data_IF_742351875276
#
_entry.id   IF_742351875276
#
_cell.length_a   1.000
_cell.length_b   1.000
_cell.length_c   1.000
_cell.angle_alpha   90.00
_cell.angle_beta   90.00
_cell.angle_gamma   90.00
#
_symmetry.space_group_name_H-M   'P 1'
#
loop_
_entity.id
_entity.type
_entity.pdbx_description
1 polymer ?
#
# COMPACT_ATOMS: atom_id res chain seq x y z
N UNK A 1 19.26 -2.96 -38.43
CA UNK A 1 18.58 -2.88 -37.56
C UNK A 1 18.17 -1.77 -37.71
N UNK A 2 16.37 -1.40 -37.39
CA UNK A 2 16.61 -0.10 -36.46
C UNK A 2 16.93 -0.05 -34.87
N UNK A 3 17.39 1.38 -34.59
CA UNK A 3 17.99 1.39 -33.21
C UNK A 3 16.58 0.92 -32.17
N UNK A 4 16.62 0.40 -31.32
CA UNK A 4 15.69 0.14 -30.12
C UNK A 4 15.52 1.27 -29.80
N UNK A 5 14.13 1.57 -29.83
CA UNK A 5 14.17 2.86 -28.84
C UNK A 5 14.30 3.02 -27.83
N UNK A 6 14.90 4.26 -27.46
CA UNK A 6 15.55 4.40 -25.87
C UNK A 6 14.61 4.12 -24.41
N UNK A 7 14.76 3.56 -23.54
CA UNK A 7 13.55 3.51 -22.53
C UNK A 7 13.24 4.99 -22.42
N UNK A 8 11.89 5.28 -22.02
CA UNK A 8 11.71 6.45 -21.49
C UNK A 8 11.19 6.06 -20.12
N UNK A 9 11.92 6.81 -18.78
CA UNK A 9 11.07 6.36 -17.94
C UNK A 9 10.10 7.93 -17.48
N UNK A 10 10.11 8.81 -17.82
CA UNK A 10 9.12 9.88 -17.74
C UNK A 10 8.28 10.35 -19.27
N UNK A 11 6.97 10.82 -19.87
CA UNK A 11 6.61 10.53 -20.45
C UNK A 11 7.04 12.25 -20.85
N UNK A 12 7.43 12.84 -21.89
CA UNK A 12 7.36 14.75 -21.75
C UNK A 12 9.06 14.98 -21.32
N UNK A 13 9.39 13.76 -20.18
CA UNK A 13 10.95 14.53 -19.68
C UNK A 13 11.75 13.14 -19.98
N UNK A 14 12.53 12.87 -20.89
CA UNK A 14 13.62 11.98 -21.81
C UNK A 14 14.67 12.01 -20.73
N UNK A 15 14.89 13.40 -20.30
CA UNK A 15 15.98 12.82 -19.48
C UNK A 15 15.88 12.57 -17.77
N UNK A 16 14.74 12.69 -17.41
CA UNK A 16 14.62 12.16 -16.21
C UNK A 16 15.07 10.86 -16.03
N UNK A 17 15.10 10.35 -14.80
CA UNK A 17 15.80 8.77 -14.16
C UNK A 17 15.24 9.08 -12.59
N UNK A 18 14.86 7.58 -12.18
CA UNK A 18 13.69 7.46 -11.30
C UNK A 18 15.58 7.44 -9.80
N UNK A 19 16.71 7.38 -10.53
CA UNK A 19 18.41 6.56 -9.60
C UNK A 19 18.54 7.85 -9.21
N UNK A 20 19.00 8.81 -10.16
CA UNK A 20 19.38 10.19 -10.27
C UNK A 20 18.08 11.33 -9.01
N UNK A 21 16.70 10.60 -9.53
CA UNK A 21 15.71 11.77 -8.93
C UNK A 21 16.20 11.42 -7.24
N UNK A 22 15.86 10.07 -7.01
CA UNK A 22 15.81 9.80 -5.39
C UNK A 22 16.90 9.93 -4.92
N UNK A 23 18.54 10.44 -5.55
CA UNK A 23 19.70 10.84 -5.03
C UNK A 23 19.44 12.17 -4.26
N UNK A 24 18.78 12.97 -5.47
CA UNK A 24 18.83 14.67 -5.12
C UNK A 24 18.35 14.88 -4.35
N UNK A 25 18.91 14.86 -3.11
CA UNK A 25 18.69 15.70 -1.99
C UNK A 25 18.37 17.30 -1.30
N UNK A 26 19.02 17.76 -2.53
CA UNK A 26 18.63 19.83 -2.86
C UNK A 26 16.97 19.54 -3.50
N UNK A 27 17.21 18.50 -4.82
CA UNK A 27 15.47 18.68 -5.32
C UNK A 27 14.70 18.69 -4.44
N UNK A 28 14.81 17.64 -3.51
CA UNK A 28 13.94 16.77 -2.33
C UNK A 28 13.15 18.02 -1.57
N UNK A 29 14.18 18.84 -0.75
CA UNK A 29 14.10 19.83 0.14
C UNK A 29 13.66 21.20 -0.71
N UNK A 30 13.46 21.28 -2.08
CA UNK A 30 12.92 22.34 -2.56
C UNK A 30 11.26 21.84 -3.04
N UNK A 31 11.41 20.49 -3.35
CA UNK A 31 9.90 20.15 -3.98
C UNK A 31 8.91 19.98 -2.63
N UNK A 32 9.62 20.21 -1.39
CA UNK A 32 8.84 19.74 0.17
C UNK A 32 8.47 21.40 -0.10
N UNK A 33 9.71 22.68 0.17
CA UNK A 33 9.07 23.88 -0.16
C UNK A 33 8.20 24.58 -0.99
N UNK A 34 8.38 23.85 -2.22
CA UNK A 34 6.82 24.08 -3.03
C UNK A 34 5.71 23.80 -2.25
N UNK A 35 6.01 22.53 -2.02
CA UNK A 35 4.58 21.63 -1.14
C UNK A 35 3.80 22.40 0.04
N UNK A 36 4.81 22.89 0.52
CA UNK A 36 4.36 23.76 1.87
C UNK A 36 3.79 25.16 1.41
N UNK A 37 4.30 25.26 0.47
CA UNK A 37 3.17 26.70 -0.23
C UNK A 37 2.46 26.05 -1.28
N UNK A 38 1.14 25.00 -1.14
CA UNK A 38 0.48 24.49 -1.14
C UNK A 38 0.54 25.04 -3.32
N UNK A 39 1.84 24.64 -3.93
CA UNK A 39 2.34 25.11 -5.31
C UNK A 39 2.56 23.05 -5.34
N UNK A 40 1.48 22.88 -5.94
CA UNK A 40 1.93 21.42 -6.28
C UNK A 40 2.39 21.29 -8.07
N UNK A 41 1.74 22.00 -8.39
CA UNK A 41 2.04 22.03 -10.08
C UNK A 41 3.66 22.42 -10.27
N UNK A 42 4.11 23.30 -9.44
CA UNK A 42 5.60 23.28 -9.65
C UNK A 42 6.41 22.01 -8.75
N UNK A 43 5.83 21.61 -7.56
CA UNK A 43 6.78 20.56 -7.44
C UNK A 43 6.56 19.58 -8.19
N UNK A 44 5.55 19.08 -8.56
CA UNK A 44 5.64 17.76 -9.79
C UNK A 44 6.31 17.90 -10.78
N UNK A 45 6.39 19.27 -11.64
CA UNK A 45 7.57 19.77 -12.44
C UNK A 45 8.87 19.61 -12.22
N UNK A 46 9.58 19.94 -10.76
CA UNK A 46 10.53 19.76 -10.81
C UNK A 46 11.15 18.63 -9.94
N UNK A 47 9.74 17.49 -9.57
CA UNK A 47 10.30 16.51 -9.68
C UNK A 47 10.79 15.25 -10.90
N UNK A 48 9.78 15.97 -11.76
CA UNK A 48 9.71 14.53 -13.40
C UNK A 48 10.29 15.60 -14.05
N UNK A 49 10.68 16.67 -14.02
CA UNK A 49 11.69 17.48 -14.67
C UNK A 49 10.83 17.75 -15.89
N UNK A 50 9.40 17.93 -15.66
CA UNK A 50 8.30 18.25 -16.81
C UNK A 50 8.16 19.49 -17.42
N UNK A 51 8.35 19.49 -18.65
CA UNK A 51 7.93 20.60 -19.71
C UNK A 51 7.26 21.78 -19.30
N UNK A 52 7.44 22.81 -19.15
CA UNK A 52 6.56 24.44 -18.37
C UNK A 52 5.52 24.37 -19.11
N UNK A 53 4.23 24.18 -18.01
CA UNK A 53 2.85 23.96 -18.41
C UNK A 53 2.30 24.30 -19.76
N UNK A 54 2.49 25.44 -20.18
CA UNK A 54 2.18 25.72 -21.58
C UNK A 54 2.66 25.07 -22.89
N UNK A 55 3.35 24.06 -22.04
CA UNK A 55 4.03 22.66 -23.36
C UNK A 55 3.53 21.59 -23.01
N UNK A 56 3.35 21.44 -21.99
CA UNK A 56 2.57 19.91 -21.35
C UNK A 56 1.22 19.74 -21.53
N UNK A 57 0.65 18.92 -22.40
CA UNK A 57 -0.43 18.93 -22.79
C UNK A 57 -0.96 17.41 -22.27
N UNK A 58 -0.57 16.48 -21.36
CA UNK A 58 -0.33 15.47 -20.67
C UNK A 58 -2.05 15.54 -19.72
N UNK A 59 -2.84 14.76 -20.50
CA UNK A 59 -4.19 14.28 -18.97
C UNK A 59 -3.67 13.54 -18.54
N UNK A 60 -4.27 13.26 -17.35
CA UNK A 60 -3.80 12.32 -16.25
C UNK A 60 -5.42 11.83 -16.33
N UNK A 61 -5.43 10.20 -16.34
CA UNK A 61 -6.83 9.24 -16.02
C UNK A 61 -6.81 8.61 -14.96
N UNK A 62 -7.97 8.98 -14.13
CA UNK A 62 -8.76 8.25 -13.45
C UNK A 62 -10.43 8.07 -13.54
N UNK A 63 -10.80 8.30 -12.62
CA UNK A 63 -12.33 8.35 -12.65
C UNK A 63 -12.68 8.96 -13.31
N UNK A 64 -11.63 10.71 -13.44
CA UNK A 64 -11.86 12.05 -14.24
C UNK A 64 -10.89 12.24 -14.78
N UNK A 65 -10.51 12.48 -16.09
CA UNK A 65 -9.55 13.18 -16.64
C UNK A 65 -9.08 14.20 -16.15
N UNK A 66 -7.58 14.96 -16.41
CA UNK A 66 -7.39 16.08 -15.83
C UNK A 66 -5.80 16.71 -16.25
N UNK A 67 -5.85 17.98 -16.28
CA UNK A 67 -4.35 18.17 -16.45
C UNK A 67 -3.77 19.07 -15.36
N UNK A 68 -2.37 18.85 -15.43
CA UNK A 68 -1.78 19.20 -14.00
C UNK A 68 -2.39 20.72 -13.71
N UNK A 69 -2.22 21.52 -14.76
CA UNK A 69 -3.15 23.40 -14.26
C UNK A 69 -4.44 22.98 -13.63
N UNK A 70 -5.10 22.18 -14.20
CA UNK A 70 -6.44 22.14 -13.64
C UNK A 70 -6.64 21.60 -12.03
N UNK A 71 -5.79 21.19 -11.84
CA UNK A 71 -5.59 20.27 -10.53
C UNK A 71 -4.83 21.51 -9.77
N UNK A 72 -4.00 22.09 -9.73
CA UNK A 72 -3.31 23.05 -9.32
C UNK A 72 -4.65 24.15 -9.15
N UNK A 73 -5.47 24.99 -10.06
CA UNK A 73 -6.40 25.50 -10.03
C UNK A 73 -7.67 24.70 -8.85
N UNK A 74 -7.73 23.51 -9.07
CA UNK A 74 -8.96 23.21 -7.71
C UNK A 74 -8.15 23.18 -6.17
N UNK A 75 -6.65 22.71 -6.11
CA UNK A 75 -5.81 22.67 -4.97
C UNK A 75 -6.08 24.25 -4.28
N UNK A 76 -6.26 25.55 -5.05
CA UNK A 76 -6.19 26.87 -5.01
C UNK A 76 -8.01 27.30 -4.72
N UNK A 77 -8.72 26.52 -4.71
CA UNK A 77 -10.04 26.45 -4.25
C UNK A 77 -9.74 25.95 -3.05
N UNK A 78 -9.39 24.94 -2.19
CA UNK A 78 -9.47 24.99 -0.62
C UNK A 78 -10.55 23.83 -0.58
N UNK A 79 -11.28 23.81 0.36
CA UNK A 79 -12.29 23.44 0.81
C UNK A 79 -14.18 23.90 0.37
N UNK A 80 -13.80 24.72 -0.82
CA UNK A 80 -14.86 25.03 -1.26
C UNK A 80 -15.77 23.85 -2.40
N UNK A 81 -16.73 23.78 -2.50
CA UNK A 81 -17.56 22.85 -3.09
C UNK A 81 -17.93 21.86 -2.33
N UNK A 82 -17.50 21.70 -1.28
CA UNK A 82 -17.12 20.24 -0.45
C UNK A 82 -16.21 19.76 -0.72
N UNK A 83 -15.35 19.82 -1.61
CA UNK A 83 -14.17 18.90 -2.08
C UNK A 83 -13.57 18.29 -0.72
N UNK A 84 -13.33 18.88 0.28
CA UNK A 84 -12.23 18.40 1.18
C UNK A 84 -13.49 17.70 2.68
N UNK A 85 -14.48 17.13 2.31
CA UNK A 85 -15.73 16.52 3.40
C UNK A 85 -15.99 15.48 3.20
N UNK A 86 -14.93 14.66 3.99
CA UNK A 86 -14.53 13.44 3.88
C UNK A 86 -15.49 12.51 4.99
N UNK A 87 -15.84 12.99 6.40
CA UNK A 87 -16.23 12.71 7.37
C UNK A 87 -18.08 12.90 7.60
N UNK A 88 -18.79 12.08 7.55
CA UNK A 88 -20.47 12.27 7.79
C UNK A 88 -20.84 11.69 9.00
N UNK A 89 -21.77 12.14 9.38
CA UNK A 89 -22.21 11.83 10.60
C UNK A 89 -23.36 10.02 10.37
N UNK A 90 -23.82 9.31 11.07
CA UNK A 90 -24.20 8.11 10.51
C UNK A 90 -25.77 8.55 10.96
N UNK A 91 -26.34 8.27 9.82
CA UNK A 91 -28.24 8.63 9.35
C UNK A 91 -28.35 8.15 11.51
N UNK A 92 -29.43 8.92 12.35
CA UNK A 92 -29.82 8.15 12.88
C UNK A 92 -30.89 7.40 13.17
N UNK A 93 -31.01 5.83 13.60
CA UNK A 93 -31.41 4.72 13.63
C UNK A 93 -33.13 5.10 14.06
N UNK A 94 -34.05 5.68 13.29
CA UNK A 94 -35.28 5.80 13.23
C UNK A 94 -35.94 4.59 13.04
N UNK A 95 -36.57 3.86 14.55
CA UNK A 95 -37.26 2.72 14.50
C UNK A 95 -38.62 3.20 13.46
N UNK A 96 -38.69 3.80 12.97
CA UNK A 96 -40.07 4.01 11.75
C UNK A 96 -40.16 3.63 10.31
N UNK A 97 -38.77 3.26 9.80
CA UNK A 97 -37.93 3.26 8.79
C UNK A 97 -38.81 2.08 7.67
N UNK A 98 -39.71 0.99 8.82
CA UNK A 98 -39.92 -0.24 8.12
C UNK A 98 -41.07 -0.14 6.81
N UNK A 99 -41.58 1.06 6.91
CA UNK A 99 -42.62 1.11 5.45
C UNK A 99 -42.39 2.36 4.76
N UNK A 100 -41.15 2.66 4.25
CA UNK A 100 -41.13 3.36 2.81
C UNK A 100 -40.44 2.52 2.12
N UNK A 101 -40.76 1.21 1.55
CA UNK A 101 -40.12 1.14 0.16
C UNK A 101 -41.11 1.74 -1.03
N UNK A 102 -40.69 2.44 -1.92
CA UNK A 102 -41.69 2.90 -3.17
C UNK A 102 -41.54 4.39 -3.07
N UNK A 103 -40.54 5.32 -2.83
CA UNK A 103 -40.85 6.19 -3.96
C UNK A 103 -39.35 7.23 -3.38
N UNK A 104 -39.08 6.88 -4.80
CA UNK A 104 -37.70 7.50 -5.23
C UNK A 104 -38.01 9.46 -4.56
N UNK A 105 -36.58 9.83 -4.72
CA UNK A 105 -36.84 11.47 -4.03
C UNK A 105 -36.84 12.10 -2.78
N UNK A 106 -36.76 11.31 -2.09
CA UNK A 106 -36.11 12.37 -0.58
C UNK A 106 -34.80 11.72 0.07
N UNK A 107 -33.42 12.19 -0.86
CA UNK A 107 -32.38 12.11 -0.29
C UNK A 107 -32.20 12.59 1.27
N UNK A 108 -32.04 12.35 2.30
CA UNK A 108 -31.96 13.22 3.69
C UNK A 108 -30.53 13.01 3.43
N UNK A 109 -29.59 14.34 2.90
CA UNK A 109 -28.40 14.61 2.85
C UNK A 109 -27.73 14.17 4.15
N UNK A 110 -26.78 13.44 4.08
CA UNK A 110 -25.79 13.47 5.02
C UNK A 110 -25.20 14.50 5.52
N UNK A 111 -25.10 14.82 7.02
CA UNK A 111 -24.00 16.11 7.27
C UNK A 111 -23.14 15.51 7.43
N UNK A 112 -22.33 16.37 6.43
CA UNK A 112 -20.94 16.65 6.83
C UNK A 112 -20.40 17.03 8.11
N UNK A 113 -19.25 16.37 8.61
CA UNK A 113 -18.59 16.74 9.92
C UNK A 113 -17.47 17.79 9.44
N UNK A 114 -16.78 18.71 10.33
CA UNK A 114 -16.29 19.18 10.03
C UNK A 114 -14.50 18.62 10.14
N UNK A 115 -13.64 19.73 9.19
CA UNK A 115 -12.52 18.48 9.41
C UNK A 115 -11.33 18.79 10.23
N UNK A 116 -10.93 17.40 10.81
CA UNK A 116 -9.95 16.89 11.68
C UNK A 116 -8.76 18.50 11.86
N UNK A 117 -8.62 18.47 12.92
CA UNK A 117 -7.46 19.37 13.54
C UNK A 117 -6.26 19.13 12.46
N UNK A 118 -5.31 20.18 12.08
CA UNK A 118 -3.91 19.49 11.49
C UNK A 118 -2.87 18.52 12.27
N UNK A 119 -3.16 18.96 14.03
CA UNK A 119 -2.42 17.98 14.74
C UNK A 119 -2.87 17.19 14.52
N UNK A 120 -4.08 16.61 14.29
CA UNK A 120 -4.30 15.21 14.02
C UNK A 120 -4.58 14.72 12.95
N UNK A 121 -4.07 15.76 11.78
CA UNK A 121 -3.65 14.88 10.75
C UNK A 121 -1.94 14.45 10.39
N UNK A 122 -1.59 15.32 11.32
CA UNK A 122 0.14 15.58 11.21
C UNK A 122 0.02 13.75 12.44
N UNK A 123 -0.44 13.55 13.22
CA UNK A 123 -0.42 12.54 14.28
C UNK A 123 -0.69 10.90 13.25
N UNK A 124 -1.51 11.46 12.29
CA UNK A 124 -1.94 10.31 11.35
C UNK A 124 -0.71 9.92 10.46
N UNK A 125 -0.21 10.92 9.74
CA UNK A 125 0.85 10.89 9.21
C UNK A 125 2.18 10.50 10.10
N UNK A 126 2.36 10.26 11.02
CA UNK A 126 3.26 10.37 11.74
C UNK A 126 3.75 8.45 12.22
N UNK A 127 2.36 8.04 12.02
CA UNK A 127 2.33 6.30 12.46
C UNK A 127 3.01 5.87 10.72
N UNK A 128 2.97 6.27 9.75
CA UNK A 128 3.83 5.76 8.42
C UNK A 128 5.18 6.53 8.58
N UNK A 129 5.75 7.29 9.42
CA UNK A 129 6.70 7.77 9.90
C UNK A 129 7.93 6.96 9.90
N UNK A 130 9.12 6.59 8.94
CA UNK A 130 10.29 5.36 9.32
C UNK A 130 10.72 5.39 10.58
N UNK A 131 10.58 7.00 11.33
CA UNK A 131 11.08 7.60 12.22
C UNK A 131 10.74 7.33 13.78
N UNK A 132 8.93 6.29 13.31
CA UNK A 132 7.99 6.58 14.46
C UNK A 132 8.22 4.79 14.72
N UNK A 133 7.78 4.00 15.42
CA UNK A 133 7.14 3.10 15.54
C UNK A 133 6.11 2.37 15.75
N UNK A 134 5.40 1.70 14.75
CA UNK A 134 4.03 1.94 13.83
C UNK A 134 3.05 1.30 15.37
N UNK A 135 3.24 0.81 15.70
CA UNK A 135 2.70 0.24 16.83
C UNK A 135 2.35 1.39 18.01
N UNK A 136 3.55 1.85 18.63
CA UNK A 136 3.57 2.89 19.47
C UNK A 136 3.31 3.90 18.69
N UNK A 137 3.06 4.31 17.54
CA UNK A 137 2.50 5.92 17.23
C UNK A 137 1.03 5.55 17.15
N UNK A 138 0.38 4.28 16.67
CA UNK A 138 -1.13 4.08 16.98
C UNK A 138 -1.44 4.06 18.22
N UNK A 139 -0.94 3.69 18.99
CA UNK A 139 -1.13 3.93 20.14
C UNK A 139 -1.35 5.21 20.79
N UNK A 140 -0.28 5.54 21.34
CA UNK A 140 -0.36 6.94 21.34
C UNK A 140 -1.56 7.92 20.14
N UNK A 141 -1.59 7.51 19.15
CA UNK A 141 -2.83 8.48 18.22
C UNK A 141 -4.05 8.16 18.98
N UNK A 142 -4.65 6.93 20.09
CA UNK A 142 -5.27 6.77 20.46
C UNK A 142 -5.52 7.50 21.90
N UNK A 143 -4.54 7.15 22.59
CA UNK A 143 -4.43 7.74 24.05
C UNK A 143 -4.75 9.14 24.38
N UNK A 144 -4.00 9.76 22.92
CA UNK A 144 -4.25 11.22 23.11
C UNK A 144 -5.47 11.90 22.39
N UNK A 145 -6.18 11.01 21.76
CA UNK A 145 -7.67 11.59 20.86
C UNK A 145 -8.27 11.69 22.13
N UNK A 146 -9.13 13.12 22.03
CA UNK A 146 -10.62 13.19 22.77
C UNK A 146 -11.79 12.60 22.64
N UNK A 147 -12.27 11.82 24.01
CA UNK A 147 -13.25 10.62 23.63
C UNK A 147 -14.72 11.36 22.22
N UNK A 148 -15.19 10.85 21.74
CA UNK A 148 -15.62 11.50 20.75
C UNK A 148 -15.24 11.82 19.29
N UNK A 149 -13.73 12.44 19.28
CA UNK A 149 -12.99 13.02 17.88
C UNK A 149 -12.95 11.95 16.88
N UNK A 150 -13.06 12.81 16.08
CA UNK A 150 -12.99 11.74 14.38
C UNK A 150 -11.19 11.10 14.65
N UNK A 151 -10.30 11.25 15.20
CA UNK A 151 -9.36 11.23 15.89
C UNK A 151 -9.64 9.88 16.83
N UNK A 152 -10.57 9.63 17.65
CA UNK A 152 -10.61 8.48 18.50
C UNK A 152 -11.14 7.44 17.90
N UNK A 153 -12.36 7.82 16.70
CA UNK A 153 -13.19 6.79 15.80
C UNK A 153 -11.83 6.24 14.76
N UNK A 154 -11.01 7.32 13.93
CA UNK A 154 -10.19 6.88 12.71
C UNK A 154 -8.52 6.07 14.00
N UNK A 155 -8.51 6.46 15.00
CA UNK A 155 -7.36 5.52 16.25
C UNK A 155 -7.81 3.72 16.32
N UNK A 156 -9.65 4.18 16.44
CA UNK A 156 -10.08 2.91 16.57
C UNK A 156 -10.20 1.90 15.95
N UNK A 157 -10.49 2.27 14.40
CA UNK A 157 -10.59 1.89 13.15
C UNK A 157 -9.28 1.34 12.73
N UNK A 158 -8.25 1.85 12.92
CA UNK A 158 -6.85 1.78 12.91
C UNK A 158 -6.28 0.08 13.42
N UNK A 159 -6.59 0.29 15.04
CA UNK A 159 -6.14 -0.50 15.89
C UNK A 159 -6.94 -1.56 15.51
N UNK A 160 -8.50 -1.76 15.24
CA UNK A 160 -9.11 -2.50 14.79
C UNK A 160 -8.48 -3.75 13.98
N UNK A 161 -8.22 -3.03 12.58
CA UNK A 161 -7.84 -4.03 11.51
C UNK A 161 -6.73 -4.46 11.25
N UNK A 162 -5.72 -3.54 12.62
CA UNK A 162 -3.97 -4.20 12.34
C UNK A 162 -4.27 -5.36 12.99
N UNK A 163 -2.94 -5.98 12.46
CA UNK A 163 -3.08 -7.61 12.34
C UNK A 163 -1.31 -8.48 12.18
N UNK A 164 -0.43 -8.95 13.52
CA UNK A 164 0.15 -9.80 12.69
C UNK A 164 0.27 -10.85 13.50
N UNK A 165 0.54 -11.99 12.92
CA UNK A 165 0.29 -13.21 13.61
C UNK A 165 1.20 -13.29 14.41
N UNK A 166 0.95 -13.86 15.88
CA UNK A 166 1.32 -14.06 17.05
C UNK A 166 2.92 -14.73 17.07
N UNK A 167 3.19 -16.22 16.19
CA UNK A 167 3.97 -16.56 15.90
C UNK A 167 5.27 -15.72 15.20
N UNK A 168 4.57 -14.87 14.57
CA UNK A 168 5.71 -13.47 13.63
C UNK A 168 5.69 -12.60 14.13
N UNK A 169 5.24 -12.12 15.12
CA UNK A 169 5.32 -10.81 15.47
C UNK A 169 6.16 -10.21 16.39
N UNK A 170 7.39 -10.87 16.61
CA UNK A 170 7.99 -10.38 17.09
C UNK A 170 8.99 -10.10 15.78
N UNK A 171 9.37 -10.82 15.24
CA UNK A 171 10.05 -10.74 13.34
C UNK A 171 9.51 -9.09 12.87
N UNK A 172 8.00 -8.73 12.83
CA UNK A 172 7.33 -8.26 11.87
C UNK A 172 7.13 -6.97 12.59
N UNK A 173 7.53 -7.07 13.73
CA UNK A 173 7.47 -5.71 14.63
C UNK A 173 9.00 -4.59 14.10
N UNK A 174 8.46 -3.85 13.25
CA UNK A 174 9.81 -2.88 12.58
C UNK A 174 9.88 -1.76 13.48
N UNK A 175 11.14 -2.12 13.98
CA UNK A 175 11.74 -1.30 14.85
C UNK A 175 11.66 0.32 14.02
N UNK A 176 11.65 1.32 14.70
CA UNK A 176 12.00 2.92 14.61
C UNK A 176 13.52 2.93 13.71
N UNK A 177 14.06 4.18 12.81
CA UNK A 177 14.81 4.27 12.74
C UNK A 177 15.38 5.89 13.01
N UNK A 178 16.35 5.99 13.46
CA UNK A 178 16.76 6.79 14.17
C UNK A 178 17.66 7.72 13.02
N UNK A 179 17.45 9.20 13.12
CA UNK A 179 18.06 10.31 11.83
C UNK A 179 19.15 10.40 12.86
N UNK A 180 20.23 10.15 13.97
CA UNK A 180 21.21 10.38 14.22
C UNK A 180 22.05 9.30 13.64
N UNK A 181 21.77 8.30 13.67
CA UNK A 181 23.08 7.56 12.74
C UNK A 181 23.91 7.29 12.00
N UNK A 182 22.81 8.42 11.07
CA UNK A 182 23.34 8.23 9.28
C UNK A 182 25.00 8.70 9.07
N UNK A 183 24.59 9.88 10.06
CA UNK A 183 25.89 10.54 9.16
C UNK A 183 26.94 10.25 10.22
N UNK A 184 27.86 9.62 10.20
CA UNK A 184 29.11 8.90 10.89
C UNK A 184 29.60 7.95 10.49
N UNK A 185 29.15 6.78 9.28
CA UNK A 185 29.45 5.95 8.62
C UNK A 185 30.21 5.87 7.34
N UNK A 186 31.13 5.79 6.98
CA UNK A 186 31.83 5.72 5.35
C UNK A 186 32.32 4.42 5.32
N UNK A 187 31.20 3.40 5.90
CA UNK A 187 31.07 2.27 5.53
C UNK A 187 29.86 1.41 5.50
N UNK A 188 29.47 0.86 4.29
CA UNK A 188 28.63 -0.06 3.71
C UNK A 188 27.49 -0.30 4.73
N UNK A 189 26.69 0.60 5.66
CA UNK A 189 25.95 -0.08 6.76
C UNK A 189 24.58 0.25 5.90
N UNK A 190 23.61 -0.67 5.71
CA UNK A 190 21.99 -0.84 5.34
C UNK A 190 20.99 -0.50 6.47
N UNK A 191 21.99 0.97 6.73
CA UNK A 191 20.93 1.32 8.21
C UNK A 191 19.97 2.51 7.95
N UNK A 192 20.13 3.37 6.45
CA UNK A 192 19.32 4.29 5.90
C UNK A 192 18.22 3.91 5.06
N UNK A 193 17.08 4.58 5.66
CA UNK A 193 15.90 4.47 4.87
C UNK A 193 15.60 5.21 3.42
N UNK A 194 15.29 4.10 2.45
CA UNK A 194 15.69 4.93 1.50
C UNK A 194 14.54 6.10 1.00
N UNK A 195 15.00 7.23 0.45
CA UNK A 195 13.84 8.71 -0.20
C UNK A 195 12.53 7.60 -0.22
N UNK A 196 11.50 8.17 -0.36
CA UNK A 196 9.96 7.75 -0.70
C UNK A 196 9.59 9.04 -1.26
N UNK A 197 8.91 9.69 -2.14
CA UNK A 197 9.32 10.63 -2.60
C UNK A 197 7.63 10.82 -2.69
N UNK A 198 6.96 9.59 -3.14
CA UNK A 198 5.79 9.45 -2.94
C UNK A 198 4.82 9.71 -1.42
N UNK A 199 5.52 9.17 -0.71
CA UNK A 199 5.46 9.44 1.15
C UNK A 199 5.33 10.91 1.34
N UNK A 200 5.97 11.77 0.42
CA UNK A 200 6.06 13.57 0.92
C UNK A 200 4.94 13.95 0.12
N UNK A 201 4.31 13.48 -1.05
CA UNK A 201 3.37 14.04 -1.82
C UNK A 201 1.85 13.59 -0.99
N UNK A 202 1.99 12.28 -0.90
CA UNK A 202 0.64 12.02 -0.21
C UNK A 202 0.47 12.55 1.59
N UNK A 203 1.85 12.91 2.11
CA UNK A 203 1.61 13.33 3.67
C UNK A 203 0.84 14.71 2.72
N UNK A 204 2.00 15.46 1.81
CA UNK A 204 0.61 17.06 1.27
C UNK A 204 -0.10 16.87 1.09
N UNK A 205 -0.46 15.68 0.37
CA UNK A 205 -2.25 15.78 -0.13
C UNK A 205 -3.32 15.55 1.23
N UNK A 206 -3.28 14.74 2.13
CA UNK A 206 -3.52 14.69 3.33
C UNK A 206 -3.72 15.83 4.40
N UNK A 207 -2.32 16.54 4.41
CA UNK A 207 -2.84 17.63 4.96
C UNK A 207 -3.20 19.21 4.16
N UNK A 208 -3.23 18.92 2.79
CA UNK A 208 -4.14 19.84 1.72
C UNK A 208 -5.47 19.82 2.00
N UNK A 209 -5.58 18.39 1.91
CA UNK A 209 -7.05 17.85 1.82
C UNK A 209 -7.64 17.64 3.05
N UNK A 210 -7.34 17.53 4.17
CA UNK A 210 -8.05 17.54 5.42
C UNK A 210 -8.24 16.01 5.60
N UNK A 211 -7.46 15.63 5.77
CA UNK A 211 -7.51 13.58 5.94
C UNK A 211 -7.23 13.17 6.54
N UNK A 212 -7.63 12.73 8.15
CA UNK A 212 -6.84 11.74 9.13
C UNK A 212 -6.52 10.56 9.26
N UNK A 213 -6.77 10.08 8.30
CA UNK A 213 -7.32 8.80 8.10
C UNK A 213 -8.70 8.14 7.98
N UNK A 214 -8.62 6.75 7.33
CA UNK A 214 -10.27 6.09 7.26
C UNK A 214 -10.67 5.53 8.84
N UNK A 215 -12.18 5.56 8.65
CA UNK A 215 -12.98 5.32 10.08
C UNK A 215 -14.34 5.09 9.04
N UNK A 216 -15.27 4.65 10.15
CA UNK A 216 -16.86 4.52 9.14
C UNK A 216 -17.51 5.72 9.07
N UNK A 217 -17.10 6.96 9.25
CA UNK A 217 -17.56 8.03 9.47
C UNK A 217 -16.91 8.48 7.68
N UNK A 218 -15.90 8.15 7.24
CA UNK A 218 -15.43 8.05 6.37
C UNK A 218 -15.75 7.63 5.08
N UNK A 219 -15.99 6.05 5.28
CA UNK A 219 -17.15 5.27 4.53
C UNK A 219 -18.32 5.90 4.20
N UNK A 220 -18.93 6.97 4.80
CA UNK A 220 -20.19 7.03 4.30
C UNK A 220 -19.93 8.86 3.37
N UNK A 221 -18.78 9.00 3.17
CA UNK A 221 -18.41 9.43 1.95
C UNK A 221 -18.75 8.78 0.53
N UNK A 222 -18.73 7.83 0.71
CA UNK A 222 -18.44 6.83 -0.50
C UNK A 222 -17.54 6.29 -1.49
N UNK A 223 -17.80 6.21 -3.05
CA UNK A 223 -16.79 7.02 -3.69
C UNK A 223 -16.40 7.58 -3.87
N UNK A 224 -16.61 8.90 -3.10
CA UNK A 224 -15.25 9.91 -3.61
C UNK A 224 -14.01 9.86 -3.97
N UNK A 225 -13.42 10.76 -4.73
CA UNK A 225 -11.84 10.80 -5.21
C UNK A 225 -11.61 12.16 -4.87
N UNK A 226 -10.26 12.25 -5.08
CA UNK A 226 -9.93 14.05 -5.25
C UNK A 226 -9.35 14.27 -6.55
N UNK A 227 -9.27 15.39 -6.61
CA UNK A 227 -8.64 15.68 -7.74
C UNK A 227 -6.75 15.69 -8.18
N UNK A 228 -6.24 15.32 -7.32
CA UNK A 228 -4.76 15.17 -7.04
C UNK A 228 -4.61 13.89 -7.01
N UNK A 229 -5.09 12.72 -7.01
CA UNK A 229 -4.96 10.96 -7.12
C UNK A 229 -4.91 11.03 -8.97
N UNK A 230 -5.23 11.50 -9.65
CA UNK A 230 -4.91 11.21 -11.56
C UNK A 230 -3.52 11.67 -11.51
N UNK A 231 -3.05 12.38 -10.81
CA UNK A 231 -1.24 13.08 -11.02
C UNK A 231 -0.68 11.96 -10.28
N UNK A 232 -0.72 12.19 -8.83
CA UNK A 232 -0.02 10.99 -7.79
C UNK A 232 -0.44 9.44 -8.63
N UNK A 233 -1.18 9.01 -9.23
CA UNK A 233 -1.92 7.54 -9.51
C UNK A 233 -0.69 7.46 -10.92
N UNK A 234 -0.70 8.65 -11.65
CA UNK A 234 0.24 8.20 -13.33
C UNK A 234 1.46 8.01 -12.72
N UNK A 235 2.17 9.17 -11.70
CA UNK A 235 3.18 8.85 -11.00
C UNK A 235 3.77 8.44 -10.13
N UNK A 236 3.32 7.53 -9.24
CA UNK A 236 3.78 6.91 -8.50
C UNK A 236 3.43 5.52 -7.94
N UNK A 237 1.83 5.22 -8.63
CA UNK A 237 0.86 4.36 -8.41
C UNK A 237 -0.34 4.12 -7.71
N UNK A 238 -1.37 3.31 -7.52
CA UNK A 238 -2.06 3.43 -6.98
C UNK A 238 -2.22 3.29 -5.46
N UNK A 239 -0.99 2.72 -4.25
CA UNK A 239 -1.02 2.93 -3.15
C UNK A 239 0.49 3.05 -3.03
N UNK A 240 0.82 3.91 -1.73
CA UNK A 240 1.84 4.19 -1.12
C UNK A 240 2.59 3.32 -0.45
N UNK A 241 4.02 2.50 -0.92
CA UNK A 241 4.56 1.49 0.19
C UNK A 241 4.88 2.65 1.41
N UNK A 242 4.62 1.74 2.04
CA UNK A 242 5.17 2.16 3.70
C UNK A 242 6.54 1.54 4.11
N UNK A 243 7.46 2.80 5.05
CA UNK A 243 8.70 1.57 5.55
C UNK A 243 8.53 0.33 6.18
N UNK A 244 7.03 0.55 7.02
CA UNK A 244 6.57 -0.94 7.59
C UNK A 244 6.29 -2.21 6.74
N UNK A 245 6.16 -1.80 5.97
CA UNK A 245 5.72 -2.60 4.64
C UNK A 245 6.33 -3.35 3.45
N UNK A 246 7.46 -2.34 3.77
CA UNK A 246 8.57 -2.79 2.77
C UNK A 246 9.81 -3.65 3.56
N UNK A 247 9.95 -3.38 4.50
CA UNK A 247 10.43 -4.23 5.46
C UNK A 247 9.81 -5.74 5.80
N UNK A 248 8.57 -5.34 6.29
CA UNK A 248 7.99 -6.79 6.35
C UNK A 248 7.96 -7.68 5.37
N UNK A 249 7.52 -7.43 3.74
CA UNK A 249 7.96 -7.75 2.85
C UNK A 249 9.17 -7.99 2.61
N UNK A 250 10.37 -7.37 2.85
CA UNK A 250 11.84 -8.50 2.71
C UNK A 250 11.95 -9.27 3.97
N UNK A 251 11.34 -9.09 5.40
CA UNK A 251 11.48 -10.06 6.08
C UNK A 251 10.92 -11.45 5.77
N UNK A 252 9.08 -11.25 4.95
CA UNK A 252 9.08 -12.61 4.71
C UNK A 252 9.19 -13.06 3.12
N UNK A 253 9.98 -12.45 2.35
CA UNK A 253 10.14 -12.95 1.00
C UNK A 253 11.42 -13.93 1.39
N UNK A 254 12.66 -13.60 2.65
CA UNK A 254 13.60 -14.29 3.00
C UNK A 254 14.45 -14.26 1.83
N UNK A 255 14.97 -13.42 1.32
CA UNK A 255 15.79 -13.52 0.06
C UNK A 255 15.38 -14.11 -1.20
N UNK A 256 14.23 -14.80 -1.29
CA UNK A 256 13.59 -14.46 -2.26
C UNK A 256 13.15 -13.69 -3.38
N UNK A 257 12.51 -13.69 -4.34
CA UNK A 257 12.14 -12.58 -5.42
C UNK A 257 10.50 -12.26 -5.21
N UNK A 258 10.12 -10.77 -5.34
CA UNK A 258 9.12 -10.54 -5.17
C UNK A 258 8.22 -10.65 -6.46
N UNK A 259 7.24 -11.52 -7.21
CA UNK A 259 6.81 -11.37 -8.33
C UNK A 259 5.54 -9.78 -8.19
N UNK A 260 5.61 -8.94 -8.33
CA UNK A 260 5.15 -8.29 -8.72
C UNK A 260 3.79 -8.05 -9.69
N UNK A 261 2.68 -8.35 -9.68
CA UNK A 261 2.02 -8.92 -11.41
C UNK A 261 0.94 -7.90 -10.93
N UNK A 262 1.14 -7.09 -12.11
CA UNK A 262 0.22 -5.52 -12.17
C UNK A 262 1.06 -4.48 -11.65
N UNK A 263 2.43 -4.60 -12.12
CA UNK A 263 3.40 -3.65 -11.60
C UNK A 263 2.81 -2.33 -11.78
N UNK A 264 2.12 -1.89 -12.82
CA UNK A 264 1.72 -0.58 -13.81
C UNK A 264 3.24 -0.03 -14.03
N UNK A 265 3.02 1.15 -13.66
CA UNK A 265 4.35 2.44 -13.36
C UNK A 265 5.61 1.48 -12.52
N UNK A 266 5.68 0.32 -12.18
CA UNK A 266 6.77 -0.44 -11.37
C UNK A 266 7.63 0.41 -9.63
N UNK A 267 6.75 1.40 -9.32
CA UNK A 267 6.67 1.86 -7.89
C UNK A 267 7.01 1.39 -7.06
N UNK A 268 6.62 0.25 -6.82
CA UNK A 268 6.73 -0.89 -5.78
C UNK A 268 7.31 -1.88 -5.56
N UNK A 269 8.22 -2.35 -7.15
CA UNK A 269 9.17 -2.72 -7.54
C UNK A 269 10.27 -2.10 -7.26
N UNK A 270 10.30 -0.70 -7.66
CA UNK A 270 11.74 0.31 -7.43
C UNK A 270 11.91 0.11 -6.10
N UNK A 271 10.94 0.64 -5.35
CA UNK A 271 11.12 0.68 -3.34
C UNK A 271 11.76 -0.69 -2.56
N UNK A 272 10.94 -1.78 -3.38
CA UNK A 272 11.32 -3.03 -2.69
C UNK A 272 12.94 -2.99 -3.16
N UNK A 273 13.22 -2.79 -4.29
CA UNK A 273 15.06 -3.20 -4.47
C UNK A 273 15.69 -1.91 -3.74
N UNK A 274 15.23 -0.74 -3.59
CA UNK A 274 15.86 0.26 -2.33
C UNK A 274 15.63 -0.56 -0.96
N UNK A 275 15.30 -1.57 -0.77
CA UNK A 275 15.46 -2.04 0.10
C UNK A 275 15.90 -3.81 0.34
N UNK A 276 17.11 -3.49 -0.64
CA UNK A 276 18.06 -4.89 -1.00
C UNK A 276 16.71 -6.25 -1.32
N UNK A 277 15.69 -6.20 -1.68
CA UNK A 277 14.49 -6.92 -2.08
C UNK A 277 14.51 -7.34 -3.68
N UNK A 278 15.05 -8.36 -4.27
CA UNK A 278 14.66 -8.61 -5.72
C UNK A 278 13.39 -8.85 -5.83
N UNK A 279 12.83 -7.71 -7.07
CA UNK A 279 11.53 -7.38 -7.44
C UNK A 279 11.41 -7.78 -9.01
N UNK A 280 10.66 -8.38 -9.45
CA UNK A 280 10.19 -8.42 -11.10
C UNK A 280 9.07 -7.96 -11.34
N UNK A 281 9.15 -7.02 -12.03
CA UNK A 281 7.79 -6.45 -12.19
C UNK A 281 7.33 -7.31 -13.81
N UNK A 282 5.91 -7.30 -13.73
CA UNK A 282 5.15 -7.71 -14.65
C UNK A 282 3.64 -7.21 -15.03
N UNK A 283 3.36 -6.89 -16.16
CA UNK A 283 2.53 -6.09 -16.25
C UNK A 283 2.03 -5.94 -17.92
N UNK A 284 0.76 -5.99 -18.59
CA UNK A 284 -0.02 -6.27 -19.08
C UNK A 284 0.34 -4.80 -20.19
N UNK A 285 1.05 -3.78 -19.96
CA UNK A 285 0.84 -2.40 -20.51
C UNK A 285 -0.54 -1.79 -20.76
N UNK A 286 -1.60 -2.12 -20.26
CA UNK A 286 -2.52 -1.97 -20.67
C UNK A 286 -3.24 -0.35 -20.51
N UNK A 287 -2.75 -0.01 -19.29
CA UNK A 287 -2.83 1.44 -18.42
C UNK A 287 -1.48 1.92 -19.01
N UNK A 288 -1.92 3.26 -19.64
CA UNK A 288 -1.08 4.69 -19.81
C UNK A 288 -0.09 5.16 -18.32
N UNK A 289 1.33 4.82 -18.06
CA UNK A 289 2.08 5.66 -16.95
C UNK A 289 2.41 6.83 -17.57
N UNK A 290 2.41 7.88 -16.87
CA UNK A 290 3.10 9.13 -17.15
C UNK A 290 5.05 8.65 -16.44
N UNK A 291 4.58 7.98 -15.53
CA UNK A 291 6.25 7.84 -15.17
C UNK A 291 6.14 5.93 -14.83
N UNK A 292 7.30 5.52 -15.32
CA UNK A 292 7.82 4.10 -15.13
C UNK A 292 9.24 4.27 -14.46
N UNK A 293 8.95 3.70 -13.61
CA UNK A 293 10.35 3.71 -12.34
C UNK A 293 11.41 2.75 -12.43
N UNK A 294 10.82 1.54 -13.01
CA UNK A 294 11.89 0.50 -13.30
C UNK A 294 11.24 -0.12 -15.09
N UNK A 295 13.06 -0.09 -15.47
CA UNK A 295 13.18 -0.32 -17.23
C UNK A 295 12.97 -1.68 -17.57
N UNK A 296 13.07 -2.73 -16.82
CA UNK A 296 13.16 -4.49 -16.91
C UNK A 296 11.50 -4.42 -17.07
N UNK A 297 10.40 -3.87 -16.70
CA UNK A 297 9.40 -4.36 -16.70
C UNK A 297 8.81 -5.73 -18.29
N UNK A 298 8.50 -6.89 -17.82
CA UNK A 298 8.07 -7.97 -18.47
C UNK A 298 7.05 -7.51 -18.73
N UNK A 299 6.66 -7.41 -20.49
CA UNK A 299 4.45 -7.15 -20.53
C UNK A 299 4.62 -8.42 -20.82
N UNK A 300 3.37 -8.33 -20.11
CA UNK A 300 2.63 -10.00 -20.27
C UNK A 300 1.66 -10.10 -19.22
N UNK A 301 0.38 -10.77 -20.09
CA UNK A 301 -0.44 -11.46 -18.56
C UNK A 301 0.26 -11.56 -17.45
N UNK A 302 -0.31 -11.18 -16.42
CA UNK A 302 0.50 -12.09 -15.06
C UNK A 302 0.27 -13.95 -15.03
N UNK A 303 -1.15 -14.08 -15.29
CA UNK A 303 -1.67 -15.62 -14.62
C UNK A 303 -0.76 -16.10 -15.99
N UNK A 304 -1.23 -15.73 -17.25
CA UNK A 304 -0.05 -16.64 -18.18
C UNK A 304 1.22 -16.75 -18.13
N UNK A 305 1.75 -15.28 -17.41
CA UNK A 305 3.33 -15.52 -17.34
C UNK A 305 4.13 -16.71 -16.22
N UNK A 306 2.81 -16.72 -15.14
CA UNK A 306 2.84 -17.49 -14.03
C UNK A 306 2.87 -19.25 -14.49
N UNK A 307 1.45 -19.13 -15.47
CA UNK A 307 1.52 -20.88 -16.01
C UNK A 307 2.68 -21.14 -17.12
N UNK A 308 3.30 -20.29 -17.63
CA UNK A 308 4.37 -20.33 -18.81
C UNK A 308 5.59 -20.88 -17.69
N UNK A 309 5.79 -20.40 -16.67
CA UNK A 309 7.59 -20.73 -15.94
C UNK A 309 6.79 -21.76 -15.52
N UNK A 310 6.05 -21.87 -14.78
CA UNK A 310 5.76 -23.67 -14.12
C UNK A 310 5.80 -25.06 -15.19
N UNK A 311 5.01 -24.44 -16.45
CA UNK A 311 5.49 -25.28 -17.21
C UNK A 311 6.88 -25.64 -17.71
N UNK A 312 7.20 -24.64 -18.16
CA UNK A 312 9.14 -24.76 -18.64
C UNK A 312 9.74 -25.91 -17.76
N UNK A 313 9.07 -25.36 -16.36
CA UNK A 313 9.92 -25.86 -15.25
C UNK A 313 9.79 -27.86 -14.88
N UNK A 314 8.55 -27.62 -14.82
CA UNK A 314 8.48 -29.31 -15.12
C UNK A 314 8.75 -29.71 -15.95
N UNK A 315 9.48 -29.34 -18.04
CA UNK A 315 9.73 -29.84 -18.70
C UNK A 315 11.31 -29.90 -18.62
N UNK A 316 11.59 -29.05 -17.53
CA UNK A 316 13.21 -28.78 -17.54
C UNK A 316 13.71 -29.97 -16.56
N UNK A 317 12.79 -30.50 -15.40
CA UNK A 317 13.25 -31.88 -14.37
C UNK A 317 12.99 -32.65 -15.35
N UNK A 318 12.54 -33.05 -16.27
CA UNK A 318 12.39 -34.18 -17.15
C UNK A 318 13.19 -34.61 -18.89
N UNK A 319 13.84 -33.55 -18.64
CA UNK A 319 14.71 -33.05 -19.72
C UNK A 319 16.67 -33.22 -19.58
N UNK A 320 16.71 -33.77 -18.11
CA UNK A 320 17.82 -33.15 -17.56
C UNK A 320 19.19 -33.76 -17.74
N UNK A 321 19.39 -34.09 -19.33
CA UNK A 321 20.85 -34.60 -20.11
C UNK A 321 21.27 -33.58 -20.93
N UNK A 322 21.07 -32.19 -20.92
CA UNK A 322 21.47 -31.26 -21.62
C UNK A 322 22.50 -30.16 -20.80
N UNK A 323 23.95 -29.92 -20.08
CA UNK A 323 24.30 -29.02 -19.55
C UNK A 323 24.47 -27.89 -20.80
N UNK A 324 23.13 -26.90 -21.07
CA UNK A 324 24.04 -25.58 -21.62
C UNK A 324 23.76 -24.38 -20.23
N UNK A 325 24.88 -24.09 -19.93
CA UNK A 325 24.98 -23.19 -18.68
C UNK A 325 24.59 -21.99 -18.61
N UNK A 326 23.82 -20.81 -20.19
CA UNK A 326 24.06 -20.03 -20.10
C UNK A 326 22.80 -18.70 -20.12
N UNK A 327 21.66 -19.58 -19.82
CA UNK A 327 21.00 -18.82 -19.28
C UNK A 327 20.36 -18.47 -18.02
N UNK A 328 20.41 -17.35 -17.63
CA UNK A 328 20.17 -17.24 -16.64
C UNK A 328 18.64 -17.32 -15.79
N UNK A 329 18.96 -18.25 -14.56
CA UNK A 329 17.77 -18.93 -14.08
C UNK A 329 16.73 -18.34 -14.11
N UNK A 330 15.95 -19.05 -14.76
CA UNK A 330 14.33 -18.36 -15.19
C UNK A 330 13.93 -18.77 -13.60
N UNK A 331 13.34 -17.83 -13.08
CA UNK A 331 12.85 -17.89 -11.91
C UNK A 331 11.55 -18.54 -11.72
N UNK A 332 11.43 -20.11 -10.35
CA UNK A 332 10.94 -20.32 -10.34
C UNK A 332 8.92 -19.73 -9.35
N UNK A 333 7.91 -19.74 -10.27
CA UNK A 333 7.23 -18.92 -9.86
C UNK A 333 6.69 -19.35 -7.97
N UNK A 334 6.84 -21.53 -7.86
CA UNK A 334 7.02 -21.70 -6.50
C UNK A 334 7.90 -20.83 -5.25
N UNK A 335 8.93 -20.64 -5.83
CA UNK A 335 9.93 -19.74 -5.09
C UNK A 335 10.18 -18.81 -4.93
N UNK A 336 8.76 -17.87 -5.30
CA UNK A 336 8.96 -16.32 -5.30
C UNK A 336 7.50 -16.08 -4.28
N UNK A 337 7.71 -14.63 -4.10
CA UNK A 337 6.10 -14.39 -2.96
C UNK A 337 5.62 -13.01 -4.33
N UNK A 338 4.23 -13.90 -4.62
CA UNK A 338 3.30 -13.34 -5.08
C UNK A 338 3.01 -11.54 -4.54
N UNK A 339 3.33 -10.46 -5.51
CA UNK A 339 2.54 -9.41 -4.92
C UNK A 339 1.64 -8.87 -5.58
N UNK A 340 0.74 -8.59 -5.58
CA UNK A 340 -0.85 -7.83 -6.17
C UNK A 340 -0.51 -6.29 -5.36
N UNK A 341 -0.47 -5.24 -5.99
CA UNK A 341 -0.69 -3.98 -5.89
C UNK A 341 -1.74 -3.55 -6.59
N UNK A 342 -3.30 -3.44 -5.73
CA UNK A 342 -4.34 -2.48 -5.82
C UNK A 342 -4.82 -3.35 -7.40
N UNK A 343 -5.18 -4.58 -7.05
CA UNK A 343 -5.03 -5.24 -8.29
C UNK A 343 -6.98 -4.88 -8.60
N UNK A 344 -7.44 -4.81 -9.82
CA UNK A 344 -8.84 -4.07 -10.34
C UNK A 344 -9.88 -5.07 -9.91
N UNK A 345 -11.17 -4.46 -9.85
CA UNK A 345 -12.35 -5.15 -9.78
C UNK A 345 -12.78 -5.96 -10.88
N UNK A 346 -12.56 -5.80 -11.83
CA UNK A 346 -13.43 -5.95 -13.35
C UNK A 346 -15.24 -5.98 -13.17
N UNK A 347 -15.74 -6.74 -14.00
CA UNK A 347 -17.07 -7.21 -14.00
C UNK A 347 -17.46 -5.39 -13.89
N UNK A 348 -17.23 -4.37 -14.91
CA UNK A 348 -17.56 -2.90 -14.48
C UNK A 348 -17.33 -2.16 -15.96
N UNK A 349 -17.08 -1.46 -16.19
CA UNK A 349 -17.02 -0.53 -17.53
C UNK A 349 -15.49 -0.71 -18.06
N UNK A 350 -14.51 -1.33 -17.35
CA UNK A 350 -13.44 -2.04 -17.59
C UNK A 350 -13.44 -3.22 -18.74
N UNK A 351 -14.57 -4.24 -18.13
CA UNK A 351 -14.79 -5.45 -18.93
C UNK A 351 -14.65 -6.45 -17.96
N UNK A 352 -14.72 -7.70 -18.27
CA UNK A 352 -13.96 -8.91 -17.47
C UNK A 352 -14.89 -9.49 -16.31
N UNK A 353 -15.03 -10.10 -15.85
CA UNK A 353 -15.93 -10.55 -14.27
C UNK A 353 -15.18 -10.02 -13.18
N UNK A 354 -16.04 -9.88 -12.28
CA UNK A 354 -15.32 -9.56 -10.96
C UNK A 354 -14.88 -10.53 -9.97
N UNK A 355 -13.70 -9.87 -9.84
CA UNK A 355 -12.86 -10.35 -9.24
C UNK A 355 -11.56 -11.22 -10.42
N UNK A 356 -12.13 -11.02 -11.32
CA UNK A 356 -11.62 -11.63 -12.44
C UNK A 356 -10.03 -12.20 -12.24
N UNK A 357 -9.61 -10.44 -12.44
CA UNK A 357 -7.91 -10.64 -12.05
C UNK A 357 -7.09 -11.23 -10.93
N UNK A 358 -7.84 -10.91 -9.82
CA UNK A 358 -7.16 -11.52 -8.48
C UNK A 358 -7.54 -12.83 -8.72
N UNK A 359 -8.63 -13.70 -9.01
CA UNK A 359 -9.17 -14.97 -9.20
C UNK A 359 -8.24 -15.79 -9.89
N UNK A 360 -7.39 -15.01 -11.04
CA UNK A 360 -6.91 -15.82 -12.40
C UNK A 360 -5.00 -15.78 -12.05
N UNK A 361 -4.77 -14.49 -11.13
CA UNK A 361 -3.84 -14.82 -10.09
C UNK A 361 -3.50 -15.73 -9.17
N UNK A 362 -4.63 -15.91 -8.35
CA UNK A 362 -4.77 -17.00 -7.44
C UNK A 362 -4.55 -18.23 -7.98
N UNK A 363 -5.27 -18.72 -8.87
CA UNK A 363 -5.64 -20.27 -9.69
C UNK A 363 -4.27 -20.32 -10.48
N UNK A 364 -3.95 -19.00 -11.06
CA UNK A 364 -2.12 -19.84 -11.20
C UNK A 364 -0.86 -19.51 -10.47
N UNK A 365 -1.27 -18.83 -9.48
CA UNK A 365 0.08 -19.27 -8.68
C UNK A 365 0.05 -20.38 -7.69
N UNK A 366 1.34 -21.19 -7.83
CA UNK A 366 2.18 -22.24 -7.18
C UNK A 366 2.47 -22.41 -6.02
N UNK A 367 3.32 -20.73 -5.44
CA UNK A 367 3.72 -20.26 -4.70
C UNK A 367 3.25 -20.58 -3.31
N UNK A 368 3.94 -20.07 -2.22
CA UNK A 368 3.57 -20.20 -0.49
C UNK A 368 3.45 -18.65 -0.08
N UNK A 369 3.37 -17.86 -0.49
CA UNK A 369 3.44 -16.43 -0.01
C UNK A 369 2.64 -15.19 -0.88
N UNK A 370 1.57 -15.22 -0.27
CA UNK A 370 0.84 -14.00 -1.16
C UNK A 370 0.76 -12.61 -0.11
N UNK A 371 1.20 -11.24 -0.82
CA UNK A 371 1.32 -10.00 -0.52
C UNK A 371 0.30 -9.30 -1.31
N UNK A 372 -0.90 -8.86 -0.85
CA UNK A 372 -1.81 -8.06 -1.69
C UNK A 372 -1.99 -6.60 -0.63
N UNK A 373 -1.53 -5.82 -1.59
CA UNK A 373 -1.76 -4.41 -1.58
C UNK A 373 -3.44 -4.08 -1.83
N UNK A 374 -3.85 -3.57 -1.02
CA UNK A 374 -5.69 -3.31 -1.56
C UNK A 374 -6.79 -2.46 -0.35
N UNK A 375 -7.47 -1.71 -0.90
CA UNK A 375 -8.52 -1.59 0.05
C UNK A 375 -8.92 -2.86 1.24
N UNK A 376 -8.88 -2.43 2.72
CA UNK A 376 -9.63 -3.19 3.41
C UNK A 376 -10.83 -2.77 4.26
N UNK A 377 -11.49 -1.75 3.23
CA UNK A 377 -13.15 -1.73 3.24
C UNK A 377 -13.73 -2.03 2.27
N UNK A 378 -15.40 -2.20 1.95
CA UNK A 378 -16.02 -2.36 1.12
C UNK A 378 -16.21 -1.22 0.33
N UNK A 379 -15.62 -0.53 -0.35
CA UNK A 379 -15.60 0.81 -0.96
C UNK A 379 -15.27 0.53 -2.47
N UNK A 380 -15.10 -0.87 -2.86
CA UNK A 380 -15.01 -1.72 -3.99
C UNK A 380 -14.13 -1.31 -5.62
N UNK A 381 -12.94 -0.59 -4.57
CA UNK A 381 -11.79 -0.21 -5.74
C UNK A 381 -11.06 -1.44 -5.79
N UNK A 382 -10.61 -2.05 -5.05
CA UNK A 382 -9.61 -3.45 -5.22
C UNK A 382 -10.20 -4.91 -5.36
N UNK A 383 -9.75 -5.53 -6.06
CA UNK A 383 -9.75 -7.05 -5.98
C UNK A 383 -11.47 -7.14 -6.00
N UNK A 384 -12.44 -6.95 -5.24
CA UNK A 384 -14.01 -7.15 -5.05
C UNK A 384 -14.50 -6.05 -5.25
N UNK A 385 -15.78 -6.14 -5.43
CA UNK A 385 -16.60 -4.52 -5.31
C UNK A 385 -17.37 -4.62 -3.59
N UNK A 386 -17.71 -5.79 -3.02
CA UNK A 386 -18.16 -5.50 -1.70
C UNK A 386 -17.42 -6.43 -0.46
N UNK A 387 -16.18 -7.19 -1.14
CA UNK A 387 -15.24 -7.89 -0.23
C UNK A 387 -13.80 -7.54 0.24
N UNK A 388 -12.82 -7.47 1.47
CA UNK A 388 -11.74 -7.11 1.17
C UNK A 388 -11.12 -8.53 1.09
N UNK A 389 -9.34 -8.33 0.84
CA UNK A 389 -8.86 -9.34 0.53
C UNK A 389 -9.09 -10.80 1.39
N UNK A 390 -9.32 -10.27 2.95
CA UNK A 390 -9.22 -11.13 4.16
C UNK A 390 -9.74 -11.81 4.29
N UNK A 391 -11.56 -11.29 3.83
CA UNK A 391 -12.52 -11.64 3.92
C UNK A 391 -12.62 -12.72 2.49
N UNK A 392 -12.54 -12.44 0.91
CA UNK A 392 -11.88 -13.19 0.02
C UNK A 392 -11.33 -14.64 0.48
N UNK A 393 -9.96 -14.69 1.23
CA UNK A 393 -9.60 -15.97 1.46
C UNK A 393 -10.13 -16.87 2.66
N UNK A 394 -10.69 -16.15 3.42
CA UNK A 394 -11.46 -16.75 4.25
C UNK A 394 -12.65 -17.60 3.28
N UNK A 395 -13.52 -16.88 2.60
CA UNK A 395 -14.47 -17.69 2.25
C UNK A 395 -14.48 -18.53 1.01
N UNK A 396 -13.33 -18.10 0.64
CA UNK A 396 -13.08 -18.73 -0.64
C UNK A 396 -11.85 -19.87 -1.04
N UNK A 397 -11.47 -19.02 -0.09
CA UNK A 397 -9.60 -20.37 -0.13
C UNK A 397 -9.18 -20.76 1.37
N UNK A 398 -10.60 -20.95 1.98
CA UNK A 398 -10.17 -21.47 3.56
C UNK A 398 -9.85 -23.15 2.99
N UNK A 399 -9.82 -23.91 2.28
CA UNK A 399 -9.35 -25.18 2.03
C UNK A 399 -8.27 -25.44 1.29
N UNK A 400 -7.33 -24.55 1.60
CA UNK A 400 -5.93 -24.15 0.50
C UNK A 400 -4.64 -23.99 1.57
N UNK A 401 -5.02 -23.92 2.93
CA UNK A 401 -4.01 -23.94 3.88
C UNK A 401 -3.66 -22.44 3.72
N UNK A 402 -4.29 -21.64 3.14
CA UNK A 402 -3.43 -20.20 3.42
C UNK A 402 -3.97 -19.78 4.93
N UNK A 403 -2.80 -19.03 5.54
CA UNK A 403 -3.35 -18.21 6.62
C UNK A 403 -2.64 -16.80 6.74
N UNK A 404 -3.32 -15.74 7.30
CA UNK A 404 -3.20 -14.29 7.61
C UNK A 404 -1.74 -14.37 8.13
N UNK A 405 -0.97 -13.51 7.80
CA UNK A 405 0.08 -13.54 8.67
C UNK A 405 -0.21 -11.60 8.50
N UNK A 406 -0.15 -10.76 8.07
CA UNK A 406 -0.34 -9.93 8.51
C UNK A 406 -1.17 -9.02 7.70
N UNK A 407 -1.79 -8.29 8.50
CA UNK A 407 -3.06 -6.78 8.29
C UNK A 407 -2.53 -5.52 8.46
N UNK A 408 -1.91 -4.75 7.96
CA UNK A 408 -1.70 -3.33 8.43
C UNK A 408 -1.59 -2.57 7.40
N UNK A 409 -2.12 -1.00 8.06
CA UNK A 409 -2.66 0.23 6.87
C UNK A 409 -1.53 0.28 5.99
N UNK A 410 -1.65 1.18 5.35
CA UNK A 410 -0.62 2.19 4.65
C UNK A 410 -1.36 3.26 4.67
N UNK A 411 -0.35 4.01 4.24
CA UNK A 411 -0.64 5.74 3.73
C UNK A 411 -1.69 5.93 2.97
N UNK A 412 -2.74 6.23 2.92
CA UNK A 412 -3.80 6.24 2.24
C UNK A 412 -3.92 7.49 1.40
N UNK A 413 -4.99 7.65 0.36
CA UNK A 413 -5.05 8.63 -0.33
C UNK A 413 -6.45 9.16 0.81
N UNK A 414 -6.82 10.70 0.72
CA UNK A 414 -7.85 11.30 1.31
C UNK A 414 -9.48 10.61 0.48
N UNK A 415 -10.51 9.83 1.44
CA UNK A 415 -11.24 8.80 1.43
C UNK A 415 -11.02 7.25 1.18
N UNK A 416 -9.80 6.70 1.37
CA UNK A 416 -9.28 5.72 0.91
C UNK A 416 -8.69 4.72 2.39
N UNK A 417 -8.72 3.70 2.32
CA UNK A 417 -8.64 3.15 3.23
C UNK A 417 -8.15 1.89 2.59
N UNK A 418 -6.29 1.64 2.84
CA UNK A 418 -5.70 1.11 2.29
C UNK A 418 -4.98 0.21 2.96
N UNK A 419 -4.07 -1.15 2.71
CA UNK A 419 -4.05 -2.29 3.67
C UNK A 419 -2.59 -3.10 2.82
N UNK A 420 -1.65 -3.48 3.48
CA UNK A 420 -1.11 -4.72 3.09
C UNK A 420 -1.60 -6.04 3.74
N UNK A 421 -2.06 -7.26 2.87
CA UNK A 421 -2.21 -8.13 3.05
C UNK A 421 -1.21 -8.98 2.94
N UNK A 422 -0.86 -10.21 3.76
CA UNK A 422 0.05 -11.30 3.14
C UNK A 422 -0.55 -12.36 4.01
N UNK A 423 -0.55 -13.60 3.03
CA UNK A 423 -0.89 -14.97 3.81
C UNK A 423 0.09 -16.08 3.53
N UNK A 424 0.21 -16.69 3.99
CA UNK A 424 1.50 -18.22 3.84
C UNK A 424 0.20 -18.83 4.03
N UNK A 425 0.87 -20.57 3.16
CA UNK A 425 0.83 -21.95 3.32
C UNK A 425 1.86 -22.30 3.36
N UNK A 426 1.44 -23.96 3.76
CA UNK A 426 2.38 -25.30 3.94
C UNK A 426 3.11 -24.44 4.62
N UNK A 427 4.69 -25.34 4.53
CA UNK A 427 5.82 -24.66 5.63
C UNK A 427 5.86 -23.90 6.15
N UNK A 428 5.43 -22.52 5.52
CA UNK A 428 5.68 -20.91 5.65
C UNK A 428 4.67 -20.32 6.78
N UNK A 429 3.61 -21.25 6.80
CA UNK A 429 2.87 -20.81 7.55
C UNK A 429 2.48 -21.25 8.54
N UNK A 430 2.56 -20.57 9.63
CA UNK A 430 2.60 -20.50 11.20
C UNK A 430 1.68 -21.58 11.68
N UNK A 431 2.14 -22.64 12.30
CA UNK A 431 1.67 -23.30 12.89
C UNK A 431 0.51 -22.83 13.68
N UNK A 432 -0.53 -23.20 13.73
CA UNK A 432 -2.08 -23.15 15.18
C UNK A 432 -1.45 -23.49 16.60
N UNK A 433 -0.20 -24.21 16.62
CA UNK A 433 -0.29 -24.70 18.07
C UNK A 433 0.26 -23.70 19.46
N UNK A 434 0.28 -22.48 18.99
CA UNK A 434 0.92 -21.55 20.08
C UNK A 434 -0.13 -20.44 20.77
N UNK A 435 -1.57 -21.14 20.84
CA UNK A 435 -2.60 -20.42 21.20
C UNK A 435 -3.13 -20.97 22.66
N UNK A 436 -2.03 -21.76 23.68
CA UNK A 436 -2.59 -22.44 24.51
C UNK A 436 -1.09 -22.36 25.85
N UNK A 437 -0.30 -21.08 25.72
CA UNK A 437 0.84 -21.89 26.59
C UNK A 437 0.86 -20.19 27.58
N UNK A 438 0.38 -19.25 27.07
CA UNK A 438 0.19 -17.93 28.01
C UNK A 438 -0.24 -17.90 29.26
N UNK A 439 -1.14 -18.93 29.56
CA UNK A 439 -2.50 -18.57 30.49
C UNK A 439 -2.40 -20.03 31.87
N UNK A 440 -0.81 -19.94 32.50
CA UNK A 440 -0.87 -21.00 33.47
C UNK A 440 1.02 -20.62 34.51
N UNK A 441 1.05 -19.33 34.35
CA UNK A 441 2.10 -19.70 35.30
C UNK A 441 1.80 -17.98 35.96
N UNK A 442 0.40 -18.54 36.91
CA UNK A 442 0.56 -17.88 38.10
C UNK A 442 0.11 -18.91 39.20
N UNK A 443 1.50 -18.71 40.71
CA UNK A 443 1.60 -19.05 41.83
C UNK A 443 1.20 -19.80 42.40
N UNK A 444 2.59 -20.96 42.41
CA UNK A 444 2.38 -21.91 43.61
C UNK A 444 3.85 -21.70 44.10
N UNK A 445 3.77 -20.64 44.93
CA UNK A 445 5.13 -20.49 45.87
C UNK A 445 4.46 -20.10 47.37
N UNK A 446 3.78 -21.15 47.90
CA UNK A 446 3.35 -21.14 49.58
C UNK A 446 4.24 -22.26 50.06
N UNK A 447 5.14 -22.35 51.00
CA UNK A 447 5.53 -22.95 51.70
C UNK A 447 7.08 -22.99 52.43
N UNK A 448 7.01 -22.62 53.94
CA UNK A 448 8.20 -23.24 55.00
C UNK A 448 9.67 -22.09 54.85
N UNK A 449 9.48 -20.82 55.74
CA UNK A 449 10.69 -21.05 56.32
C UNK A 449 10.78 -21.84 57.51
N UNK A 450 12.05 -22.82 57.62
CA UNK A 450 12.40 -23.57 58.83
C UNK A 450 13.69 -22.82 59.37
N UNK A 451 13.90 -22.43 59.91
CA UNK A 451 14.83 -21.85 61.15
C UNK A 451 15.57 -23.08 61.04
N UNK A 452 17.12 -22.84 61.12
CA UNK A 452 18.09 -23.53 61.87
C UNK A 452 19.22 -22.95 61.50
N UNK A 453 19.90 -22.58 62.39
CA UNK A 453 21.27 -21.89 62.92
C UNK A 453 22.17 -23.12 62.55
N UNK A 454 24.07 -22.73 62.77
CA UNK A 454 24.37 -23.26 63.24
C UNK A 454 25.89 -22.76 61.80
N UNK A 455 26.96 -21.46 61.79
CA UNK A 455 28.28 -21.51 62.36
C UNK A 455 28.78 -20.18 62.07
#
# INVERSE_FOLDING_TARGET
MAPSKAFTYCEGASSWNPTTYVADTALHERVEALLRSDDFQSAIIASFSLPHPRRDSYVYHAIVSVTLAEVQHIVSLGRQNAFHAWYFEPKPSSEDDEKSEQTSQSSTKLRALPPPPRQDIDAYLSIFDPSTSTPAALKTFLSNAKKGSLRAEIAGYLQSKRYLHPALASQLTIPKQNKSKSKNNNNNNNNNVPPNPYLTFLNWSCRNLEWAGPSVSATLAGNRSHHVLPVLMHHFGCACPSHEALSILRVLAAGREVLDLGSGGGYWSFMLRQYGVRAVPVDSAQSAWRVNWVSDTVIADGAEWLRKRRRKNKSSVKNNNNNNNNDKPDIDPEEGVLLLVYPIVGGTVAGGEEGGFTRSMMDAYSGDTLAVVGTQNHNGYTGFRGMSMDEYMERERAGEGWVKVVQIALPSFPGKDEALFVFQRGSRAPSSTSETSAASQTDNSSGSNINKDAT
#
